data_IF_044751515708
#
_entry.id   IF_044751515708
#
_cell.length_a   1.000
_cell.length_b   1.000
_cell.length_c   1.000
_cell.angle_alpha   90.00
_cell.angle_beta   90.00
_cell.angle_gamma   90.00
#
_symmetry.space_group_name_H-M   'P 1'
#
loop_
_entity.id
_entity.type
_entity.pdbx_description
1 polymer ?
#
# COMPACT_ATOMS: atom_id res chain seq x y z
N UNK A 1 29.25 12.27 -7.00
CA UNK A 1 28.26 11.06 -6.30
C UNK A 1 27.80 11.12 -7.41
N UNK A 2 27.25 9.76 -7.80
CA UNK A 2 26.23 9.12 -8.83
C UNK A 2 25.09 9.74 -8.12
N UNK A 3 24.06 10.44 -9.22
CA UNK A 3 22.75 9.88 -8.49
C UNK A 3 22.48 8.04 -8.91
N UNK A 4 21.65 7.64 -7.80
CA UNK A 4 21.29 5.99 -7.69
C UNK A 4 20.82 5.66 -9.23
N UNK A 5 21.50 5.12 -9.86
CA UNK A 5 21.20 4.41 -11.19
C UNK A 5 20.18 3.92 -10.98
N UNK A 6 18.93 4.05 -11.49
CA UNK A 6 17.63 3.27 -11.84
C UNK A 6 18.28 1.83 -12.29
N UNK A 7 17.87 0.64 -11.81
CA UNK A 7 18.11 0.01 -12.76
C UNK A 7 17.16 -0.76 -13.48
N UNK A 8 17.38 -1.70 -14.60
CA UNK A 8 16.12 -2.21 -15.12
C UNK A 8 15.37 -3.11 -14.44
N UNK A 9 14.12 -2.98 -14.55
CA UNK A 9 13.15 -3.87 -13.41
C UNK A 9 12.99 -3.11 -11.81
N UNK A 10 13.73 -2.44 -11.80
CA UNK A 10 13.29 -1.36 -10.61
C UNK A 10 12.08 -0.76 -10.50
N UNK A 11 11.27 -1.35 -9.22
CA UNK A 11 10.01 -0.22 -9.09
C UNK A 11 10.20 0.63 -8.20
N UNK A 12 9.76 1.61 -8.53
CA UNK A 12 10.29 2.99 -8.84
C UNK A 12 8.48 4.02 -8.05
N UNK A 13 8.46 4.58 -7.16
CA UNK A 13 7.25 4.98 -6.62
C UNK A 13 7.48 6.76 -7.52
N UNK A 14 6.59 7.22 -8.24
CA UNK A 14 7.03 8.75 -9.04
C UNK A 14 5.39 9.46 -9.14
N UNK A 15 5.66 10.40 -9.22
CA UNK A 15 4.48 11.68 -9.75
C UNK A 15 4.88 12.36 -10.81
N UNK A 16 3.39 12.12 -11.53
CA UNK A 16 2.88 12.63 -13.28
C UNK A 16 3.16 14.27 -13.05
N UNK A 17 4.23 15.02 -13.62
CA UNK A 17 4.40 16.04 -14.04
C UNK A 17 2.98 16.96 -14.86
N UNK A 18 3.71 15.83 -16.24
CA UNK A 18 3.37 16.45 -17.19
C UNK A 18 2.65 15.52 -18.15
N UNK A 19 1.54 15.51 -18.99
CA UNK A 19 0.98 14.60 -19.95
C UNK A 19 0.85 15.76 -20.85
N UNK A 20 1.55 14.99 -22.15
CA UNK A 20 2.16 15.56 -23.56
C UNK A 20 0.83 15.33 -24.08
N UNK A 21 0.67 16.15 -25.03
CA UNK A 21 0.25 15.66 -26.39
C UNK A 21 -0.89 14.39 -26.98
N UNK A 22 0.84 13.37 -26.72
CA UNK A 22 0.82 12.09 -27.35
C UNK A 22 -0.06 10.94 -26.14
N UNK A 23 -0.73 11.77 -25.42
CA UNK A 23 -0.81 10.46 -24.09
C UNK A 23 0.30 10.32 -23.05
N UNK A 24 1.63 10.40 -24.12
CA UNK A 24 2.89 10.46 -22.93
C UNK A 24 2.99 10.76 -21.59
N UNK A 25 3.37 10.09 -20.56
CA UNK A 25 3.47 11.12 -19.51
C UNK A 25 4.82 10.98 -18.61
N UNK A 26 5.55 12.72 -18.68
CA UNK A 26 6.82 13.27 -18.03
C UNK A 26 6.00 12.52 -16.36
N UNK A 27 7.56 12.02 -15.63
CA UNK A 27 7.62 11.91 -14.31
C UNK A 27 8.61 13.28 -13.86
N UNK A 28 7.84 13.73 -12.73
CA UNK A 28 8.77 14.36 -12.30
C UNK A 28 10.33 13.83 -11.62
N UNK A 29 11.51 15.11 -11.57
CA UNK A 29 12.33 14.89 -11.31
C UNK A 29 12.81 15.36 -9.95
N UNK A 30 11.91 16.46 -9.80
CA UNK A 30 11.92 17.20 -8.68
C UNK A 30 11.82 16.68 -6.76
N UNK A 31 11.31 15.43 -7.17
CA UNK A 31 11.28 14.59 -5.62
C UNK A 31 11.85 13.74 -6.02
N UNK A 32 12.85 12.91 -5.07
CA UNK A 32 13.62 11.88 -5.75
C UNK A 32 13.06 10.40 -5.52
N UNK A 33 13.15 9.99 -6.46
CA UNK A 33 12.44 8.74 -7.30
C UNK A 33 12.64 7.79 -5.57
N UNK A 34 11.46 7.33 -5.21
CA UNK A 34 11.22 6.29 -3.59
C UNK A 34 11.63 4.79 -4.77
N UNK A 35 12.88 4.36 -4.48
CA UNK A 35 13.03 2.90 -4.71
C UNK A 35 12.21 2.04 -4.22
N UNK A 36 11.53 1.60 -4.71
CA UNK A 36 10.41 0.26 -3.24
C UNK A 36 11.25 -1.33 -3.86
N UNK A 37 11.66 -1.53 -2.26
CA UNK A 37 12.50 -2.77 -2.05
C UNK A 37 12.11 -3.51 -1.05
N UNK A 38 11.84 -5.21 -0.99
CA UNK A 38 11.13 -5.88 -0.07
C UNK A 38 9.99 -5.83 0.10
N UNK A 39 9.40 -5.68 -0.57
CA UNK A 39 7.47 -5.97 -0.86
C UNK A 39 6.78 -6.75 -2.13
N UNK A 40 5.78 -6.79 -2.24
CA UNK A 40 5.52 -7.08 -3.27
C UNK A 40 4.50 -6.13 -4.00
N UNK A 41 4.61 -6.25 -5.47
CA UNK A 41 3.86 -5.17 -6.48
C UNK A 41 2.82 -6.05 -6.89
N UNK A 42 1.32 -5.68 -7.12
CA UNK A 42 0.24 -6.01 -7.69
C UNK A 42 -0.36 -5.15 -9.01
N UNK A 43 -1.19 -5.79 -9.33
CA UNK A 43 -1.44 -5.12 -10.38
C UNK A 43 -3.50 -5.30 -10.54
N UNK A 44 -4.13 -4.07 -10.72
CA UNK A 44 -5.46 -4.36 -9.87
C UNK A 44 -5.79 -3.27 -11.46
N UNK A 45 -7.64 -3.30 -11.83
CA UNK A 45 -7.76 -2.48 -12.49
C UNK A 45 -8.14 -0.98 -12.07
N UNK A 46 -7.28 0.03 -13.13
CA UNK A 46 -7.34 1.44 -12.46
C UNK A 46 -8.02 1.82 -11.83
N UNK A 47 -9.74 1.49 -12.06
CA UNK A 47 -10.57 2.21 -11.79
C UNK A 47 -11.10 1.68 -10.11
N UNK A 48 -10.84 0.61 -9.83
CA UNK A 48 -10.87 -0.02 -8.28
C UNK A 48 -10.12 1.02 -7.28
N UNK A 49 -9.23 1.65 -8.03
CA UNK A 49 -8.26 2.24 -7.00
C UNK A 49 -8.96 3.85 -6.37
N UNK A 50 -9.09 4.06 -5.27
CA UNK A 50 -9.98 5.62 -4.83
C UNK A 50 -8.57 6.34 -5.26
N UNK A 51 -8.97 7.58 -5.94
CA UNK A 51 -8.49 8.44 -5.94
C UNK A 51 -8.34 9.57 -4.59
N UNK A 52 -7.38 10.09 -3.95
CA UNK A 52 -7.26 10.90 -2.43
C UNK A 52 -6.32 12.02 -3.01
N UNK A 53 -5.87 12.45 -1.33
CA UNK A 53 -5.47 13.46 -1.13
C UNK A 53 -3.54 12.65 -0.68
N UNK A 54 -3.80 11.27 -0.11
CA UNK A 54 -2.55 10.69 0.28
C UNK A 54 -2.80 9.09 -0.61
N UNK A 55 -1.91 8.54 -1.05
CA UNK A 55 -1.47 7.35 -1.41
C UNK A 55 -0.67 6.10 -0.74
N UNK A 56 0.26 6.77 0.36
CA UNK A 56 1.24 6.47 1.11
C UNK A 56 0.40 6.36 2.44
N UNK A 57 0.60 4.43 2.55
CA UNK A 57 -0.07 4.55 3.89
C UNK A 57 1.00 4.03 4.64
N UNK A 58 1.33 4.33 5.29
CA UNK A 58 1.80 3.72 6.80
C UNK A 58 1.09 2.84 7.49
N UNK A 59 0.87 1.33 7.59
CA UNK A 59 -0.26 0.39 9.20
C UNK A 59 0.93 -0.10 9.36
N UNK A 60 1.34 0.86 10.88
CA UNK A 60 1.65 0.72 12.10
C UNK A 60 1.30 -0.69 12.70
N UNK A 61 0.34 -0.93 12.50
CA UNK A 61 -0.35 -2.32 13.17
C UNK A 61 0.28 -3.70 13.04
N UNK A 62 0.63 -3.48 11.45
CA UNK A 62 1.72 -4.74 10.71
C UNK A 62 3.00 -4.43 10.34
N UNK A 63 3.65 -3.19 10.43
CA UNK A 63 4.80 -2.58 10.44
C UNK A 63 5.45 -2.68 8.69
N UNK A 64 4.00 -2.35 7.95
CA UNK A 64 4.14 -2.49 6.57
C UNK A 64 3.59 -1.18 5.94
N UNK A 65 4.46 -1.04 4.84
CA UNK A 65 3.53 0.03 3.84
C UNK A 65 3.02 -0.21 2.40
N UNK A 66 1.83 0.68 2.29
CA UNK A 66 0.94 0.26 1.57
C UNK A 66 0.86 1.50 0.25
N UNK A 67 1.17 1.85 -1.18
CA UNK A 67 1.27 2.29 -1.53
C UNK A 67 0.11 2.00 -2.95
N UNK A 68 -0.92 3.22 -3.02
CA UNK A 68 -2.12 2.92 -4.05
C UNK A 68 -2.11 3.66 -5.68
N UNK A 69 -1.21 3.19 -5.86
CA UNK A 69 -0.56 3.59 -7.50
C UNK A 69 -1.96 4.49 -8.11
N UNK A 70 -2.16 5.62 -8.50
CA UNK A 70 -3.40 5.69 -9.65
C UNK A 70 -4.04 5.13 -10.70
N UNK A 71 -2.55 4.38 -11.34
CA UNK A 71 -2.50 3.30 -12.52
C UNK A 71 -2.57 1.98 -12.37
N UNK A 72 -3.49 1.96 -11.21
CA UNK A 72 -3.35 0.35 -10.75
C UNK A 72 -2.76 -0.20 -10.09
N UNK A 73 -1.26 0.03 -10.34
CA UNK A 73 0.26 -0.70 -9.17
C UNK A 73 -0.04 -0.64 -7.79
N UNK A 74 -0.24 -1.31 -7.25
CA UNK A 74 -0.18 -1.37 -5.63
C UNK A 74 0.88 -1.92 -5.11
N UNK A 75 1.68 -1.25 -4.40
CA UNK A 75 3.34 -1.90 -3.62
C UNK A 75 2.79 -1.87 -2.18
N UNK A 76 3.01 -2.83 -1.84
CA UNK A 76 3.18 -3.34 0.01
C UNK A 76 4.34 -4.02 0.31
N UNK A 77 5.16 -3.18 1.60
CA UNK A 77 6.16 -3.86 1.88
C UNK A 77 6.63 -3.68 3.21
N UNK A 78 7.81 -4.06 3.69
CA UNK A 78 8.36 -3.73 4.93
C UNK A 78 8.18 -2.34 5.52
N UNK A 79 7.91 -0.99 5.99
CA UNK A 79 8.05 -0.37 6.84
C UNK A 79 9.69 0.02 6.73
N UNK A 80 10.15 0.77 6.20
CA UNK A 80 11.65 0.79 6.46
C UNK A 80 11.83 2.45 6.99
N UNK A 81 11.96 2.67 8.19
CA UNK A 81 12.32 3.58 9.03
C UNK A 81 13.73 4.18 8.51
N UNK A 82 13.37 4.76 6.92
CA UNK A 82 14.61 5.29 6.68
C UNK A 82 14.42 6.91 7.23
N UNK A 83 15.01 7.50 8.43
CA UNK A 83 15.00 8.93 8.41
C UNK A 83 14.54 9.85 7.50
N UNK A 84 13.18 9.33 7.25
CA UNK A 84 12.64 10.86 6.07
C UNK A 84 12.32 11.28 6.98
N UNK A 85 13.22 12.74 7.28
CA UNK A 85 12.79 13.88 7.18
C UNK A 85 11.79 14.23 6.06
N UNK A 86 10.83 14.91 6.82
CA UNK A 86 9.76 15.62 6.12
C UNK A 86 8.50 15.17 5.04
N UNK A 87 7.48 15.12 6.47
CA UNK A 87 6.23 15.14 6.55
C UNK A 87 5.45 16.31 7.77
N UNK A 88 6.76 17.14 8.38
CA UNK A 88 5.98 18.47 8.53
C UNK A 88 6.97 19.34 8.37
N UNK A 89 6.43 20.35 8.01
CA UNK A 89 7.06 21.74 8.20
C UNK A 89 7.18 22.13 9.87
N UNK A 90 8.09 22.15 10.46
CA UNK A 90 8.54 23.43 11.15
C UNK A 90 10.33 23.41 11.15
N UNK A 91 10.30 25.04 11.35
CA UNK A 91 11.55 25.55 11.78
C UNK A 91 12.74 25.39 12.05
N UNK A 92 14.06 25.70 12.08
CA UNK A 92 15.15 25.79 13.04
C UNK A 92 15.27 24.98 14.30
N UNK A 93 16.41 24.03 14.48
CA UNK A 93 17.20 25.00 15.47
C UNK A 93 18.12 23.32 15.67
N UNK A 94 19.42 23.57 15.78
CA UNK A 94 20.64 22.66 15.64
C UNK A 94 20.58 21.93 16.80
N UNK A 95 21.10 20.37 16.97
CA UNK A 95 22.12 19.71 17.58
C UNK A 95 21.97 18.68 17.74
N UNK A 96 23.00 17.55 17.51
CA UNK A 96 23.58 16.47 16.99
C UNK A 96 23.11 15.34 17.89
N UNK A 97 22.88 14.18 17.43
CA UNK A 97 23.68 13.06 17.45
C UNK A 97 23.57 11.87 16.24
N UNK A 98 24.61 11.31 15.73
CA UNK A 98 25.22 10.81 15.15
C UNK A 98 25.14 9.69 15.96
N UNK A 99 24.81 8.24 15.97
CA UNK A 99 25.08 7.01 16.25
C UNK A 99 24.66 5.87 16.16
N UNK A 100 24.61 4.69 15.39
CA UNK A 100 24.45 3.25 15.56
C UNK A 100 22.84 2.88 14.38
N UNK A 101 22.53 2.32 14.01
CA UNK A 101 23.54 0.81 13.31
C UNK A 101 23.23 -0.38 12.05
N UNK A 102 24.36 0.28 11.07
CA UNK A 102 25.03 -0.91 10.46
C UNK A 102 24.55 -2.02 10.17
N UNK A 103 23.18 -2.32 10.00
CA UNK A 103 22.85 -3.61 9.64
C UNK A 103 21.91 -3.64 8.40
N UNK A 104 22.48 -3.85 6.94
CA UNK A 104 22.01 -3.93 6.54
C UNK A 104 20.63 -5.81 6.79
N UNK A 105 19.58 -5.11 7.03
CA UNK A 105 18.87 -6.32 7.42
C UNK A 105 18.64 -7.23 5.89
N UNK A 106 19.24 -8.61 6.32
CA UNK A 106 19.74 -9.43 5.20
C UNK A 106 18.19 -10.12 4.51
N UNK A 107 17.10 -10.09 5.63
CA UNK A 107 15.60 -10.89 5.03
C UNK A 107 14.84 -10.01 6.03
N UNK A 108 13.42 -10.21 4.94
CA UNK A 108 11.99 -9.54 6.07
C UNK A 108 11.48 -10.52 6.74
N UNK A 109 11.13 -10.46 7.85
CA UNK A 109 10.69 -11.38 8.98
C UNK A 109 9.57 -11.96 8.59
N UNK A 110 9.59 -13.20 9.31
CA UNK A 110 8.27 -14.27 8.63
C UNK A 110 6.82 -13.47 8.78
N UNK A 111 6.80 -12.77 10.07
CA UNK A 111 5.81 -12.15 10.57
C UNK A 111 5.74 -11.19 9.50
N UNK A 112 5.88 -10.37 9.05
CA UNK A 112 6.09 -9.21 8.32
C UNK A 112 5.88 -9.34 6.80
N UNK A 113 6.28 -10.78 6.50
CA UNK A 113 5.74 -11.19 5.20
C UNK A 113 4.86 -12.21 4.87
N UNK A 114 4.21 -12.67 6.47
CA UNK A 114 2.51 -12.67 6.10
C UNK A 114 1.90 -11.60 6.26
N UNK A 115 2.51 -10.56 6.78
CA UNK A 115 1.08 -9.18 6.67
C UNK A 115 1.01 -9.03 5.53
N UNK A 116 2.60 -8.94 4.47
CA UNK A 116 2.48 -8.37 2.56
C UNK A 116 1.58 -9.15 2.43
N UNK A 117 1.78 -10.56 2.12
CA UNK A 117 0.53 -11.97 1.77
C UNK A 117 -0.76 -11.31 2.34
N UNK A 118 -0.86 -11.25 3.35
CA UNK A 118 -2.48 -11.08 4.10
C UNK A 118 -3.01 -9.68 3.21
N UNK A 119 -2.32 -8.73 3.19
CA UNK A 119 -2.91 -7.23 2.37
C UNK A 119 -3.13 -7.46 1.19
N UNK A 120 -2.11 -8.54 0.78
CA UNK A 120 -1.99 -8.81 -1.04
C UNK A 120 -3.12 -8.84 -1.33
N UNK A 121 -3.28 -10.44 -0.52
CA UNK A 121 -4.75 -11.19 -0.74
C UNK A 121 -6.15 -10.93 -0.70
N UNK A 122 -5.84 -9.83 0.70
CA UNK A 122 -7.28 -8.77 0.64
C UNK A 122 -7.65 -7.98 -0.49
N UNK A 123 -6.59 -7.32 -1.00
CA UNK A 123 -6.35 -6.43 -2.26
C UNK A 123 -7.14 -7.96 -3.54
N UNK A 124 -6.60 -8.51 -3.91
CA UNK A 124 -7.42 -9.98 -5.09
C UNK A 124 -8.26 -9.73 -4.61
N UNK A 125 -8.91 -10.02 -3.71
CA UNK A 125 -10.35 -10.27 -3.39
C UNK A 125 -11.43 -9.11 -3.69
N UNK A 126 -10.68 -8.19 -3.41
CA UNK A 126 -11.58 -6.80 -3.54
C UNK A 126 -11.49 -6.53 -5.64
N UNK A 127 -10.45 -6.91 -6.00
CA UNK A 127 -9.93 -6.91 -7.19
C UNK A 127 -10.74 -8.06 -8.20
N UNK A 128 -11.07 -9.12 -7.55
CA UNK A 128 -11.87 -10.13 -8.02
C UNK A 128 -13.59 -9.53 -8.20
N UNK A 129 -14.30 -8.58 -6.83
CA UNK A 129 -15.41 -8.60 -6.74
C UNK A 129 -15.82 -7.15 -7.63
N UNK A 130 -14.65 -6.66 -8.28
CA UNK A 130 -14.95 -5.20 -8.46
C UNK A 130 -15.14 -4.20 -7.78
N UNK A 131 -14.90 -4.02 -6.34
CA UNK A 131 -14.72 -3.39 -5.47
C UNK A 131 -13.69 -2.14 -5.21
N UNK A 132 -13.65 -1.07 -5.14
CA UNK A 132 -12.70 0.16 -4.89
C UNK A 132 -12.12 -0.27 -3.64
N UNK A 133 -10.77 -0.58 -3.98
CA UNK A 133 -10.07 -0.76 -2.46
C UNK A 133 -9.69 0.73 -1.95
N UNK A 134 -10.01 0.55 -0.58
CA UNK A 134 -9.68 1.52 0.56
C UNK A 134 -8.91 0.62 1.38
N UNK A 135 -7.73 1.80 2.21
CA UNK A 135 -7.18 1.56 3.54
C UNK A 135 -8.13 0.89 4.40
N UNK A 136 -9.19 1.43 4.81
CA UNK A 136 -10.09 0.85 5.87
C UNK A 136 -10.61 -0.52 5.32
N UNK A 137 -10.86 -0.51 4.41
CA UNK A 137 -11.69 -1.87 3.84
C UNK A 137 -10.23 -2.82 3.79
N UNK A 138 -9.21 -2.59 3.60
CA UNK A 138 -8.28 -3.96 3.72
C UNK A 138 -7.78 -4.16 4.50
N UNK A 139 -7.65 -3.18 5.65
CA UNK A 139 -7.56 -3.72 7.27
C UNK A 139 -8.30 -4.60 7.92
N UNK A 140 -10.21 -3.85 7.47
CA UNK A 140 -10.87 -4.83 8.15
C UNK A 140 -11.03 -6.19 7.33
N UNK A 141 -10.38 -6.66 6.39
CA UNK A 141 -10.29 -7.79 5.58
C UNK A 141 -9.71 -8.65 6.24
N UNK A 142 -8.46 -7.92 7.21
CA UNK A 142 -7.37 -8.85 7.45
C UNK A 142 -7.33 -9.25 8.95
N UNK A 143 -8.11 -8.11 9.61
CA UNK A 143 -8.97 -8.81 10.62
C UNK A 143 -10.09 -9.70 10.77
N UNK A 144 -10.74 -9.46 9.86
CA UNK A 144 -12.07 -10.67 9.69
C UNK A 144 -11.23 -11.57 9.43
N UNK A 145 -10.21 -12.04 8.51
CA UNK A 145 -9.26 -13.15 8.46
C UNK A 145 -9.02 -13.99 9.84
N UNK A 146 -8.27 -12.83 10.54
CA UNK A 146 -7.97 -12.73 11.83
C UNK A 146 -9.19 -13.50 12.94
N UNK A 147 -10.26 -13.33 12.81
CA UNK A 147 -11.19 -13.35 13.43
C UNK A 147 -12.21 -14.34 13.34
N UNK A 148 -12.05 -15.27 11.93
CA UNK A 148 -12.05 -16.28 11.81
C UNK A 148 -11.23 -18.02 11.10
N UNK A 149 -10.50 -17.10 11.60
CA UNK A 149 -9.13 -18.08 11.68
C UNK A 149 -8.41 -18.66 10.61
N UNK A 150 -8.82 -18.19 9.44
CA UNK A 150 -8.36 -18.29 8.37
C UNK A 150 -6.71 -18.15 7.77
N UNK A 151 -5.93 -19.64 7.62
CA UNK A 151 -4.91 -19.20 6.81
C UNK A 151 -4.60 -17.84 5.87
N UNK A 152 -3.81 -17.77 5.66
CA UNK A 152 -3.06 -16.91 4.39
C UNK A 152 -3.58 -17.22 3.21
N UNK A 153 -3.10 -18.49 2.83
CA UNK A 153 -3.53 -19.16 1.87
C UNK A 153 -5.09 -19.23 1.50
N UNK A 154 -5.82 -19.74 2.57
CA UNK A 154 -7.23 -19.88 2.33
C UNK A 154 -7.85 -18.41 2.09
N UNK A 155 -7.59 -17.16 2.38
CA UNK A 155 -7.82 -16.13 1.86
C UNK A 155 -8.28 -15.82 0.40
N UNK A 156 -8.16 -16.74 -0.38
CA UNK A 156 -7.92 -16.77 -2.06
C UNK A 156 -8.73 -17.95 -2.68
N UNK A 157 -9.64 -18.31 -1.17
CA UNK A 157 -10.50 -19.38 -1.36
C UNK A 157 -11.89 -18.84 -1.37
N UNK A 158 -12.86 -19.83 -2.50
CA UNK A 158 -14.33 -19.32 -2.68
C UNK A 158 -15.53 -18.54 -1.15
N UNK A 159 -15.43 -19.48 -0.35
CA UNK A 159 -15.72 -19.09 1.07
C UNK A 159 -15.49 -18.02 2.18
N UNK A 160 -13.64 -17.58 1.54
CA UNK A 160 -13.33 -16.25 2.76
C UNK A 160 -14.08 -15.42 1.55
N UNK A 161 -13.89 -15.30 0.00
CA UNK A 161 -13.98 -14.12 -0.73
C UNK A 161 -15.95 -13.91 -0.86
N UNK A 162 -16.67 -15.71 -0.45
CA UNK A 162 -17.89 -14.70 0.31
C UNK A 162 -17.76 -14.32 1.27
N UNK A 163 -17.71 -14.50 2.25
CA UNK A 163 -17.74 -13.57 3.86
C UNK A 163 -17.15 -12.41 3.64
N UNK A 164 -16.76 -12.02 2.97
CA UNK A 164 -15.66 -10.68 2.53
C UNK A 164 -16.67 -9.69 1.94
N UNK A 165 -17.38 -10.30 0.66
CA UNK A 165 -18.09 -9.57 0.43
C UNK A 165 -19.56 -9.55 0.59
N UNK A 166 -20.18 -11.00 1.62
CA UNK A 166 -21.34 -10.47 2.36
C UNK A 166 -21.20 -9.20 3.44
N UNK A 167 -20.05 -9.25 3.76
CA UNK A 167 -19.40 -8.38 5.09
C UNK A 167 -19.64 -6.91 4.68
N UNK A 168 -19.42 -6.97 3.47
CA UNK A 168 -19.32 -5.54 2.07
C UNK A 168 -20.45 -5.02 2.22
N UNK A 169 -21.04 -5.55 1.96
CA UNK A 169 -23.01 -5.35 1.32
C UNK A 169 -23.60 -5.18 2.10
N UNK A 170 -23.78 -5.66 3.50
CA UNK A 170 -24.20 -5.52 4.69
C UNK A 170 -23.83 -4.20 5.51
N UNK A 171 -22.59 -4.20 5.34
CA UNK A 171 -22.33 -2.30 5.71
C UNK A 171 -22.82 -1.69 4.74
N UNK A 172 -22.78 -1.87 3.44
CA UNK A 172 -23.51 -0.52 2.42
C UNK A 172 -24.76 -0.63 2.59
N UNK A 173 -25.29 -1.51 2.95
CA UNK A 173 -27.11 -1.75 3.04
C UNK A 173 -27.38 -1.27 4.47
N UNK A 174 -26.38 -0.62 5.52
CA UNK A 174 -26.81 -0.28 6.47
C UNK A 174 -26.30 0.96 6.20
N UNK A 175 -25.25 1.56 5.63
CA UNK A 175 -25.13 3.10 5.82
C UNK A 175 -26.59 3.92 4.64
N UNK A 176 -27.09 2.50 3.62
CA UNK A 176 -27.89 3.09 2.97
C UNK A 176 -29.33 3.54 3.85
N UNK A 177 -29.63 2.58 4.71
CA UNK A 177 -31.03 2.50 5.74
C UNK A 177 -30.73 4.10 6.29
N UNK A 178 -29.61 4.15 7.15
CA UNK A 178 -29.13 5.54 7.93
C UNK A 178 -29.32 6.69 7.02
N UNK A 179 -29.37 6.47 5.77
CA UNK A 179 -29.62 8.16 4.57
C UNK A 179 -31.21 7.94 4.63
N UNK A 180 -31.80 7.49 4.86
CA UNK A 180 -33.01 7.18 4.85
C UNK A 180 -34.11 7.52 5.76
N UNK A 181 -33.58 7.98 7.06
CA UNK A 181 -34.14 8.34 8.41
C UNK A 181 -33.22 9.42 8.76
#
# INVERSE_FOLDING_TARGET
RNPTAILENAVICAIVENIQHGGHTSLSRAKEYVKLERGQLLKIPRYLVMRGKKHFHHLDEYGVDLILGCNGFIWIGEHEVEDQVNESYPQNTHSGSLLNSGKKKTSTPLEKRQYICRIANAIRVFSAFGFMVSVEDVKETVDLRLSLGYGVYEMLGAEFHYKVADKKLLRKNFLKKRRIV
#
